data_IF_447148202686
#
_entry.id   IF_447148202686
#
_cell.length_a   1.000
_cell.length_b   1.000
_cell.length_c   1.000
_cell.angle_alpha   90.00
_cell.angle_beta   90.00
_cell.angle_gamma   90.00
#
_symmetry.space_group_name_H-M   'P 1'
#
loop_
_entity.id
_entity.type
_entity.pdbx_description
1 polymer ?
#
# COMPACT_ATOMS: atom_id res chain seq x y z
N UNK A 1 18.11 32.10 2.68
CA UNK A 1 16.90 30.94 2.32
C UNK A 1 17.20 30.15 1.35
N UNK A 2 16.98 28.79 1.60
CA UNK A 2 17.09 27.29 0.58
C UNK A 2 16.59 27.39 -0.51
N UNK A 3 16.96 27.42 -1.73
CA UNK A 3 16.12 27.41 -3.12
C UNK A 3 15.87 26.10 -2.90
N UNK A 4 14.84 25.42 -3.00
CA UNK A 4 14.34 24.14 -3.00
C UNK A 4 14.13 23.86 -4.72
N UNK A 5 14.22 24.54 -5.62
CA UNK A 5 14.35 23.99 -7.18
C UNK A 5 15.21 23.94 -7.53
N UNK A 6 16.54 24.48 -7.21
CA UNK A 6 17.64 24.76 -7.71
C UNK A 6 18.34 23.48 -6.54
N UNK A 7 17.92 22.88 -5.57
CA UNK A 7 18.73 22.14 -4.47
C UNK A 7 17.72 20.52 -5.29
N UNK A 8 16.91 21.05 -5.38
CA UNK A 8 16.25 19.31 -5.70
C UNK A 8 17.03 18.68 -7.47
N UNK A 9 17.54 20.36 -8.15
CA UNK A 9 18.14 19.62 -9.64
C UNK A 9 19.08 19.47 -9.57
N UNK A 10 19.98 19.49 -8.07
CA UNK A 10 21.22 18.67 -7.74
C UNK A 10 21.13 16.88 -7.65
N UNK A 11 19.68 16.58 -7.36
CA UNK A 11 19.56 15.18 -7.11
C UNK A 11 19.32 14.87 -8.61
N UNK A 12 20.42 13.52 -8.68
CA UNK A 12 20.19 12.39 -10.29
C UNK A 12 20.02 11.27 -9.68
N UNK A 13 19.39 10.92 -10.90
CA UNK A 13 18.41 9.45 -11.01
C UNK A 13 19.78 8.45 -10.87
N UNK A 14 19.50 7.53 -9.61
CA UNK A 14 20.79 6.41 -9.79
C UNK A 14 20.16 5.04 -11.10
N UNK A 15 21.11 4.36 -11.83
CA UNK A 15 20.79 3.56 -12.51
C UNK A 15 20.66 1.95 -12.01
N UNK A 16 21.83 1.60 -11.14
CA UNK A 16 21.57 0.84 -10.49
C UNK A 16 22.58 0.95 -9.09
N UNK A 17 22.72 0.11 -7.95
CA UNK A 17 23.55 0.10 -6.96
C UNK A 17 24.85 0.52 -7.20
N UNK A 18 25.65 0.25 -8.44
CA UNK A 18 26.94 0.37 -8.83
C UNK A 18 27.08 2.18 -8.84
N UNK A 19 26.00 2.84 -9.27
CA UNK A 19 26.31 4.22 -9.31
C UNK A 19 25.35 4.46 -7.85
N UNK A 20 25.19 4.28 -7.50
CA UNK A 20 24.71 4.72 -6.09
C UNK A 20 26.29 4.06 -4.73
N UNK A 21 27.12 3.13 -5.19
CA UNK A 21 28.00 2.94 -4.25
C UNK A 21 28.40 4.80 -3.70
N UNK A 22 28.56 5.79 -4.59
CA UNK A 22 29.64 6.70 -3.97
C UNK A 22 28.70 7.43 -2.99
N UNK A 23 27.52 7.04 -2.59
CA UNK A 23 26.30 8.08 -2.11
C UNK A 23 26.13 6.74 -0.37
N UNK A 24 26.26 5.37 -0.85
CA UNK A 24 25.95 4.23 0.34
C UNK A 24 27.60 4.20 0.99
N UNK A 25 27.36 4.09 2.36
CA UNK A 25 28.66 3.81 3.10
C UNK A 25 29.03 2.75 3.79
N UNK A 26 29.59 2.36 4.50
CA UNK A 26 30.29 1.18 5.04
C UNK A 26 30.15 0.13 4.32
N UNK A 27 30.30 -1.31 5.62
CA UNK A 27 30.88 -2.48 5.30
C UNK A 27 29.38 -3.39 5.04
N UNK A 28 28.29 -2.71 4.77
CA UNK A 28 27.13 -3.53 4.35
C UNK A 28 27.17 -3.45 3.02
N UNK A 29 27.62 -2.17 2.13
CA UNK A 29 27.95 -2.60 0.84
C UNK A 29 28.68 -3.48 0.38
N UNK A 30 29.37 -4.02 0.79
CA UNK A 30 30.31 -5.29 0.70
C UNK A 30 29.61 -6.54 1.20
N UNK A 31 28.50 -6.49 1.67
CA UNK A 31 27.90 -7.91 2.06
C UNK A 31 26.69 -7.80 0.41
N UNK A 32 26.17 -6.86 0.40
CA UNK A 32 25.58 -6.78 -0.80
C UNK A 32 25.67 -7.44 -1.60
N UNK A 33 27.08 -6.44 -2.11
CA UNK A 33 27.94 -6.85 -3.28
C UNK A 33 28.16 -8.23 -3.51
N UNK A 34 28.31 -9.31 -2.50
CA UNK A 34 28.85 -10.65 -2.41
C UNK A 34 27.58 -11.56 -2.68
N UNK A 35 26.28 -11.14 -1.74
CA UNK A 35 25.03 -11.84 -1.80
C UNK A 35 24.27 -11.35 -3.23
N UNK A 36 23.95 -12.23 -4.42
CA UNK A 36 23.02 -12.00 -5.74
C UNK A 36 21.70 -11.61 -5.14
N UNK A 37 21.41 -12.16 -4.02
CA UNK A 37 19.64 -12.01 -4.00
C UNK A 37 19.92 -10.52 -2.75
N UNK A 38 20.37 -10.32 -2.02
CA UNK A 38 20.76 -8.83 -1.44
C UNK A 38 21.21 -7.84 -2.57
N UNK A 39 22.07 -8.04 -3.32
CA UNK A 39 22.30 -7.22 -4.59
C UNK A 39 20.78 -6.65 -5.55
N UNK A 40 20.04 -8.21 -5.91
CA UNK A 40 19.06 -7.61 -6.73
C UNK A 40 18.14 -6.96 -5.75
N UNK A 41 17.85 -7.21 -4.23
CA UNK A 41 16.98 -6.42 -3.22
C UNK A 41 17.32 -5.14 -3.47
N UNK A 42 18.35 -4.70 -3.23
CA UNK A 42 19.21 -3.43 -3.41
C UNK A 42 18.87 -2.69 -4.89
N UNK A 43 18.88 -3.15 -6.05
CA UNK A 43 18.75 -2.44 -6.97
C UNK A 43 17.19 -2.42 -6.97
N UNK A 44 15.83 -2.97 -6.38
CA UNK A 44 15.05 -2.36 -6.49
C UNK A 44 14.45 -1.46 -5.54
N UNK A 45 15.29 -1.16 -4.63
CA UNK A 45 15.18 -0.56 -3.63
C UNK A 45 15.14 0.86 -4.49
N UNK A 46 17.14 0.94 -4.88
CA UNK A 46 17.61 2.06 -5.74
C UNK A 46 16.12 2.77 -6.62
N UNK A 47 15.31 1.35 -7.01
CA UNK A 47 14.47 2.55 -8.16
C UNK A 47 13.09 2.87 -7.30
N UNK A 48 13.08 2.63 -6.06
CA UNK A 48 12.28 3.28 -5.41
C UNK A 48 12.91 4.79 -5.11
N UNK A 49 14.17 4.70 -4.92
CA UNK A 49 14.76 6.49 -4.42
C UNK A 49 14.29 7.37 -6.34
N UNK A 50 14.62 6.44 -6.82
CA UNK A 50 14.12 7.22 -8.50
C UNK A 50 13.02 7.68 -8.42
N UNK A 51 11.63 6.94 -7.88
CA UNK A 51 10.11 7.35 -8.12
C UNK A 51 10.23 8.22 -7.26
N UNK A 52 10.81 8.17 -5.86
CA UNK A 52 11.04 9.23 -5.06
C UNK A 52 11.18 10.84 -5.31
N UNK A 53 12.18 10.44 -6.06
CA UNK A 53 12.81 11.63 -6.66
C UNK A 53 12.41 12.07 -8.00
N UNK A 54 11.19 11.31 -8.25
CA UNK A 54 10.63 11.98 -9.65
C UNK A 54 9.13 12.80 -9.21
N UNK A 55 8.41 11.99 -8.09
CA UNK A 55 7.50 12.44 -6.95
C UNK A 55 7.86 14.05 -6.77
N UNK A 56 9.28 14.03 -6.06
CA UNK A 56 9.14 15.60 -5.42
C UNK A 56 9.91 16.44 -6.51
N UNK A 57 10.31 15.93 -7.50
CA UNK A 57 10.09 16.36 -9.22
C UNK A 57 8.17 17.56 -9.74
N UNK A 58 7.67 16.41 -9.41
CA UNK A 58 6.09 16.62 -9.77
C UNK A 58 5.67 17.59 -8.50
N UNK A 59 6.06 17.61 -7.60
CA UNK A 59 5.70 18.06 -6.36
C UNK A 59 4.51 17.28 -5.61
N UNK A 60 4.73 16.26 -5.74
CA UNK A 60 4.02 15.35 -4.69
C UNK A 60 4.60 14.78 -3.53
N UNK A 61 4.82 15.83 -2.83
CA UNK A 61 5.97 15.86 -1.44
C UNK A 61 5.57 14.48 -0.81
N UNK A 62 4.46 14.08 -0.53
CA UNK A 62 3.79 13.01 0.47
C UNK A 62 4.28 11.79 -0.43
N UNK A 63 4.34 11.38 -1.34
CA UNK A 63 4.47 9.94 -2.10
C UNK A 63 5.91 10.00 -1.84
N UNK A 64 6.20 11.19 -2.26
CA UNK A 64 8.62 11.27 -2.37
C UNK A 64 8.94 10.75 -1.05
N UNK A 65 8.58 11.34 -0.23
CA UNK A 65 8.45 10.78 1.73
C UNK A 65 8.01 9.60 1.81
N UNK A 66 6.82 8.72 1.20
CA UNK A 66 6.47 7.57 1.57
C UNK A 66 7.71 6.48 1.41
N UNK A 67 8.24 7.15 0.07
CA UNK A 67 8.95 6.17 -0.59
C UNK A 67 10.13 6.26 -0.32
N UNK A 68 10.63 7.68 0.17
CA UNK A 68 12.16 7.55 1.22
C UNK A 68 12.20 6.80 2.16
N UNK A 69 10.80 6.48 3.48
CA UNK A 69 11.01 6.09 4.11
C UNK A 69 10.87 4.59 3.93
N UNK A 70 10.92 4.13 2.92
CA UNK A 70 11.18 2.58 2.44
C UNK A 70 12.76 2.10 2.11
N UNK A 71 13.03 3.73 1.79
CA UNK A 71 14.52 3.58 0.90
C UNK A 71 15.67 3.12 2.16
N UNK A 72 15.19 4.45 3.04
CA UNK A 72 16.28 4.42 4.57
C UNK A 72 16.05 3.05 5.23
N UNK A 73 14.76 2.90 5.38
CA UNK A 73 14.33 1.30 5.99
C UNK A 73 15.31 0.67 5.56
N UNK A 74 15.72 0.48 4.14
CA UNK A 74 16.18 -0.96 3.78
C UNK A 74 17.43 -1.10 3.49
N UNK A 75 18.36 0.34 3.30
CA UNK A 75 19.64 1.03 2.89
C UNK A 75 19.86 2.06 4.04
N UNK A 76 19.76 1.44 5.37
CA UNK A 76 20.22 2.78 6.32
C UNK A 76 21.32 4.07 6.53
N UNK A 77 22.45 3.78 5.37
CA UNK A 77 23.18 4.44 5.02
C UNK A 77 23.66 5.12 3.76
N UNK A 78 21.97 5.13 3.25
CA UNK A 78 22.01 6.21 1.41
C UNK A 78 21.57 7.50 1.96
N UNK A 79 22.72 8.36 1.79
CA UNK A 79 22.96 9.38 1.74
C UNK A 79 22.07 10.35 0.91
N UNK A 80 21.99 10.39 -0.16
CA UNK A 80 21.19 11.02 -0.98
C UNK A 80 19.45 10.76 -0.33
N UNK A 81 19.20 9.88 -0.52
CA UNK A 81 17.70 9.51 0.43
C UNK A 81 17.64 10.10 1.36
N UNK A 82 18.16 10.60 2.47
CA UNK A 82 18.25 11.14 3.64
C UNK A 82 18.18 13.12 3.12
N UNK A 83 19.22 13.20 2.24
CA UNK A 83 19.54 14.44 1.49
C UNK A 83 18.16 14.60 1.45
N UNK A 84 17.57 13.94 -0.04
CA UNK A 84 16.27 14.53 -0.18
C UNK A 84 14.97 14.42 0.71
N UNK A 85 15.07 13.94 1.77
CA UNK A 85 14.53 13.72 2.50
C UNK A 85 14.27 14.75 3.32
N UNK A 86 15.23 15.41 3.70
CA UNK A 86 15.66 16.76 4.66
C UNK A 86 15.03 17.27 3.74
N UNK A 87 15.21 18.17 2.56
CA UNK A 87 14.95 18.52 1.59
C UNK A 87 13.31 18.90 1.88
N UNK A 88 12.60 17.77 1.88
CA UNK A 88 11.85 17.62 1.59
C UNK A 88 10.98 18.08 3.27
N UNK A 89 11.30 17.60 3.89
CA UNK A 89 10.98 17.86 5.14
C UNK A 89 10.83 19.61 5.53
N UNK A 90 12.31 20.29 5.38
CA UNK A 90 12.41 21.75 5.52
C UNK A 90 11.49 22.36 4.31
N UNK A 91 10.98 22.05 3.15
CA UNK A 91 9.62 22.60 2.69
C UNK A 91 8.24 22.42 3.51
N UNK A 92 8.62 21.48 3.65
CA UNK A 92 7.08 20.74 4.62
C UNK A 92 7.12 21.40 6.11
N UNK A 93 7.84 22.29 6.45
CA UNK A 93 8.34 22.64 8.18
C UNK A 93 8.13 21.54 9.15
N UNK A 94 8.40 20.38 8.45
CA UNK A 94 8.64 19.45 9.68
C UNK A 94 10.22 19.56 9.66
N UNK A 95 10.54 20.44 10.83
CA UNK A 95 11.72 19.93 11.85
C UNK A 95 12.81 18.87 12.36
N UNK A 96 11.36 18.24 12.74
CA UNK A 96 12.02 16.93 13.80
C UNK A 96 12.50 15.68 12.55
N UNK A 97 11.81 15.66 11.66
CA UNK A 97 12.28 14.58 10.38
C UNK A 97 13.20 15.13 9.71
N UNK A 98 14.09 16.45 9.49
CA UNK A 98 14.92 17.37 8.71
C UNK A 98 16.04 16.90 9.39
N UNK A 99 15.85 16.84 11.05
CA UNK A 99 17.06 17.21 11.81
C UNK A 99 17.35 15.22 12.11
N UNK A 100 16.60 14.77 12.41
CA UNK A 100 16.70 13.29 12.40
C UNK A 100 17.33 12.76 10.86
N UNK A 101 16.69 12.90 9.67
CA UNK A 101 17.82 12.31 8.64
C UNK A 101 19.22 13.19 8.23
N UNK A 102 19.10 14.33 8.99
CA UNK A 102 20.76 15.09 8.95
C UNK A 102 21.17 14.38 9.47
N UNK A 103 20.98 13.92 10.99
CA UNK A 103 21.68 13.44 12.28
C UNK A 103 22.17 12.02 11.52
N UNK A 104 21.28 11.30 10.82
CA UNK A 104 22.01 10.24 10.13
C UNK A 104 22.79 10.48 9.35
N UNK A 105 22.97 10.89 8.23
CA UNK A 105 23.77 11.66 7.17
C UNK A 105 25.09 11.69 8.15
N UNK A 106 25.32 12.57 9.48
CA UNK A 106 26.52 13.03 9.77
C UNK A 106 27.12 11.74 10.83
N UNK A 107 26.29 10.96 10.73
CA UNK A 107 26.81 9.77 11.25
C UNK A 107 27.55 8.13 10.04
N UNK A 108 27.40 8.94 8.95
CA UNK A 108 28.14 8.33 8.25
C UNK A 108 29.25 9.39 6.98
N UNK A 109 28.43 10.26 7.13
CA UNK A 109 29.45 11.69 6.32
C UNK A 109 29.17 12.81 7.37
N UNK A 110 30.32 13.32 8.39
CA UNK A 110 30.61 14.33 9.61
C UNK A 110 30.52 15.42 8.05
N UNK A 111 31.37 15.43 6.93
CA UNK A 111 31.80 16.47 6.87
C UNK A 111 30.94 16.84 5.42
N UNK A 112 29.61 16.21 5.07
CA UNK A 112 28.56 16.48 4.45
C UNK A 112 27.96 18.13 3.78
N UNK A 113 28.90 18.64 2.99
CA UNK A 113 28.52 20.08 2.82
C UNK A 113 27.08 20.29 2.45
N UNK A 114 26.04 19.60 1.64
CA UNK A 114 24.97 19.92 1.87
C UNK A 114 24.09 19.66 3.15
N UNK A 115 24.09 18.99 4.11
CA UNK A 115 23.75 18.75 4.97
C UNK A 115 24.02 19.33 6.08
N UNK A 116 24.93 20.26 6.49
CA UNK A 116 25.53 21.28 7.14
C UNK A 116 24.90 22.40 6.57
N UNK A 117 24.45 22.54 5.15
CA UNK A 117 23.62 23.55 4.59
C UNK A 117 22.51 23.35 4.90
N UNK A 118 21.80 22.83 4.93
CA UNK A 118 20.43 22.01 5.20
C UNK A 118 19.65 22.57 6.82
N UNK A 119 20.89 22.15 7.88
CA UNK A 119 21.04 22.26 9.32
C UNK A 119 21.12 23.80 9.21
N UNK A 120 22.07 24.20 8.65
CA UNK A 120 21.91 25.94 8.97
C UNK A 120 20.80 26.51 8.78
N UNK A 121 19.64 26.13 7.93
CA UNK A 121 18.43 26.68 7.62
C UNK A 121 17.95 26.52 8.53
N UNK A 122 17.34 24.66 8.77
CA UNK A 122 16.84 24.75 9.92
C UNK A 122 16.88 25.27 11.38
N UNK A 123 18.09 25.48 11.69
CA UNK A 123 18.70 26.21 12.74
C UNK A 123 18.46 27.33 12.71
N UNK A 124 18.05 28.02 11.46
CA UNK A 124 17.88 29.99 11.80
C UNK A 124 16.68 30.22 11.39
N UNK A 125 15.91 29.04 11.15
CA UNK A 125 14.52 29.23 11.19
C UNK A 125 13.78 29.49 12.85
N UNK A 126 14.77 28.11 13.50
CA UNK A 126 14.24 27.71 15.25
C UNK A 126 14.68 28.70 15.81
N UNK A 127 15.93 29.53 15.72
CA UNK A 127 16.41 30.92 15.96
C UNK A 127 16.02 32.26 16.28
N UNK A 128 14.46 32.19 15.38
CA UNK A 128 13.45 33.41 15.90
C UNK A 128 13.05 32.78 17.21
N UNK A 129 12.97 33.95 18.02
CA UNK A 129 13.38 33.86 19.71
C UNK A 129 11.88 34.18 19.89
N UNK A 130 11.47 32.70 20.95
CA UNK A 130 10.95 32.58 22.18
C UNK A 130 11.23 31.09 22.47
N UNK A 131 12.09 30.99 23.71
CA UNK A 131 12.84 30.11 24.35
C UNK A 131 14.33 29.35 23.83
N UNK A 132 15.63 29.54 24.31
CA UNK A 132 16.64 29.06 24.54
C UNK A 132 17.25 29.96 25.94
N UNK A 133 16.55 29.66 26.98
CA UNK A 133 17.48 29.34 27.63
C UNK A 133 18.18 28.24 28.03
N UNK A 134 19.39 27.86 27.55
CA UNK A 134 20.25 27.69 28.34
C UNK A 134 21.26 27.11 27.76
N UNK A 135 22.34 28.26 27.54
CA UNK A 135 23.63 27.85 27.72
C UNK A 135 24.28 27.60 28.51
N UNK A 136 25.14 26.46 28.59
CA UNK A 136 25.89 25.66 29.24
C UNK A 136 27.73 26.62 29.29
N UNK A 137 27.38 26.88 30.43
CA UNK A 137 29.15 27.06 30.57
C UNK A 137 29.77 26.91 32.48
N UNK A 138 30.58 26.29 31.96
CA UNK A 138 31.11 26.42 33.60
C UNK A 138 32.40 26.78 34.26
N UNK A 139 32.59 27.10 35.41
CA UNK A 139 33.44 27.13 36.32
C UNK A 139 33.95 29.04 35.96
N UNK A 140 34.00 30.06 37.35
CA UNK A 140 34.85 29.69 38.53
C UNK A 140 34.31 31.26 39.60
N UNK A 141 34.99 30.56 41.01
CA UNK A 141 34.74 31.11 42.27
C UNK A 141 34.12 32.57 41.87
N UNK A 142 33.46 33.54 42.57
CA UNK A 142 34.08 33.61 44.36
C UNK A 142 32.59 34.90 44.84
N UNK A 143 32.86 34.76 46.23
CA UNK A 143 32.54 35.65 47.46
C UNK A 143 31.15 37.04 47.26
N UNK A 144 30.35 36.39 48.01
CA UNK A 144 29.73 37.67 49.01
C UNK A 144 29.65 39.08 49.05
N UNK A 145 27.98 38.77 49.33
CA UNK A 145 27.62 40.00 50.46
C UNK A 145 26.11 40.27 49.90
N UNK A 146 25.22 39.88 50.63
CA UNK A 146 24.13 40.60 51.49
C UNK A 146 23.61 42.13 50.70
N UNK A 147 22.46 41.95 50.92
CA UNK A 147 21.51 42.42 51.85
C UNK A 147 20.00 42.76 51.58
N UNK A 148 19.22 42.56 52.00
CA UNK A 148 17.75 43.40 52.07
C UNK A 148 16.92 43.98 51.53
N UNK A 149 15.44 43.72 51.88
CA UNK A 149 14.42 44.31 51.50
C UNK A 149 14.05 45.40 52.25
N UNK A 150 13.51 46.60 51.05
CA UNK A 150 11.89 47.84 51.39
C UNK A 150 11.54 47.82 50.38
N UNK A 151 10.21 47.93 50.29
CA UNK A 151 8.97 48.15 51.36
C UNK A 151 8.12 49.25 51.28
N UNK A 152 7.02 49.09 50.16
CA UNK A 152 6.39 50.48 50.08
C UNK A 152 4.70 50.08 49.59
N UNK A 153 4.31 49.77 50.86
CA UNK A 153 2.27 50.21 51.43
C UNK A 153 1.81 50.69 49.95
N UNK A 154 0.43 49.47 50.26
CA UNK A 154 -1.02 49.79 49.51
C UNK A 154 -2.09 50.99 50.05
N UNK A 155 -2.05 52.55 50.12
CA UNK A 155 -2.95 53.82 50.07
C UNK A 155 -4.18 53.00 49.74
N UNK A 156 -5.26 52.63 50.88
CA UNK A 156 -6.78 53.80 50.88
C UNK A 156 -7.22 52.72 52.30
N UNK A 157 -7.67 53.74 52.91
CA UNK A 157 -8.23 53.37 54.22
C UNK A 157 -9.86 53.29 54.13
N UNK A 158 -10.47 52.99 54.32
CA UNK A 158 -11.79 52.43 54.65
C UNK A 158 -12.64 53.18 55.73
N UNK A 159 -13.86 53.85 54.85
CA UNK A 159 -15.14 54.27 55.89
C UNK A 159 -16.14 53.67 55.91
N UNK A 160 -16.61 53.29 56.94
CA UNK A 160 -17.94 52.50 57.07
C UNK A 160 -18.88 53.70 56.99
N UNK A 161 -20.48 53.08 56.52
CA UNK A 161 -20.92 53.44 56.58
C UNK A 161 -22.68 52.90 57.22
N UNK A 162 -23.36 53.48 58.11
CA UNK A 162 -24.48 52.79 59.33
C UNK A 162 -25.55 52.95 58.30
N UNK A 163 -26.38 51.65 58.90
CA UNK A 163 -27.47 51.21 58.05
C UNK A 163 -28.80 52.43 58.24
N UNK A 164 -29.41 52.21 57.52
CA UNK A 164 -31.33 52.12 57.47
C UNK A 164 -31.97 51.59 56.29
N UNK A 165 -32.77 51.44 57.13
CA UNK A 165 -33.75 50.26 56.60
C UNK A 165 -34.75 50.30 55.33
N UNK A 166 -34.66 49.47 54.44
CA UNK A 166 -35.60 48.19 53.38
C UNK A 166 -35.30 47.01 53.17
N UNK A 167 -35.32 46.25 53.74
CA UNK A 167 -35.57 44.75 52.79
C UNK A 167 -34.77 44.67 51.92
N UNK A 168 -33.60 44.02 52.39
CA UNK A 168 -32.42 43.34 51.19
C UNK A 168 -31.42 43.02 52.51
N UNK A 169 -30.98 42.00 52.30
CA UNK A 169 -29.32 41.83 54.02
C UNK A 169 -28.39 41.70 53.27
N UNK A 170 -27.07 42.32 53.80
CA UNK A 170 -25.88 42.34 53.09
C UNK A 170 -25.73 42.17 51.47
N UNK A 171 -26.06 40.97 51.79
CA UNK A 171 -25.55 39.61 50.53
C UNK A 171 -26.51 40.61 48.83
N UNK A 172 -27.04 41.52 48.84
CA UNK A 172 -27.93 42.37 48.19
C UNK A 172 -26.81 43.22 47.32
N UNK A 173 -26.07 43.90 48.57
CA UNK A 173 -25.08 45.04 47.92
C UNK A 173 -23.76 44.52 47.67
N UNK A 174 -23.88 43.59 47.84
CA UNK A 174 -22.10 43.02 47.54
C UNK A 174 -22.59 42.22 45.81
N UNK A 175 -23.76 41.81 45.83
CA UNK A 175 -24.05 41.02 44.24
C UNK A 175 -23.86 42.56 43.37
N UNK A 176 -24.90 43.37 43.98
CA UNK A 176 -24.76 44.56 43.34
C UNK A 176 -23.63 45.38 42.94
N UNK A 177 -22.58 45.34 43.81
CA UNK A 177 -21.36 45.84 44.27
C UNK A 177 -20.14 45.14 42.63
N UNK A 178 -20.56 44.09 43.00
CA UNK A 178 -20.16 43.16 41.86
C UNK A 178 -20.38 43.17 40.18
N UNK A 179 -21.81 43.31 40.47
CA UNK A 179 -22.27 43.61 39.05
C UNK A 179 -21.86 45.22 38.46
N UNK A 180 -21.68 46.13 38.97
CA UNK A 180 -21.68 47.42 39.05
C UNK A 180 -19.85 47.40 38.59
N UNK A 181 -18.77 47.02 39.62
CA UNK A 181 -17.43 46.63 39.14
C UNK A 181 -17.73 45.81 38.18
N UNK A 182 -18.29 44.79 37.57
CA UNK A 182 -18.08 44.26 36.00
C UNK A 182 -18.58 44.93 34.99
N UNK A 183 -19.47 46.03 35.12
CA UNK A 183 -19.74 46.76 34.11
C UNK A 183 -19.15 47.89 34.20
N UNK A 184 -18.37 48.56 35.01
CA UNK A 184 -17.86 49.55 35.20
C UNK A 184 -16.31 49.04 34.67
N UNK A 185 -15.33 48.16 34.77
CA UNK A 185 -14.89 47.01 34.23
C UNK A 185 -14.74 47.11 32.68
N UNK A 186 -16.33 46.69 32.54
CA UNK A 186 -16.26 46.85 30.47
C UNK A 186 -16.33 48.01 30.31
N UNK A 187 -17.25 48.78 31.00
CA UNK A 187 -16.97 50.28 30.26
C UNK A 187 -15.86 51.41 29.96
N UNK A 188 -14.97 51.18 31.48
CA UNK A 188 -13.95 51.94 31.03
C UNK A 188 -12.06 50.44 30.38
N UNK A 189 -12.17 49.19 30.95
CA UNK A 189 -11.39 48.99 30.19
C UNK A 189 -11.72 48.59 28.53
N UNK A 190 -13.16 48.23 28.46
CA UNK A 190 -13.39 47.98 26.53
C UNK A 190 -12.66 48.74 25.78
N UNK A 191 -13.46 50.29 25.63
CA UNK A 191 -13.03 50.99 24.90
C UNK A 191 -11.59 51.55 25.28
N UNK A 192 -10.81 51.76 26.27
CA UNK A 192 -9.27 51.76 26.38
C UNK A 192 -8.39 50.63 25.84
N UNK A 193 -8.86 49.02 25.97
CA UNK A 193 -8.23 48.18 25.13
C UNK A 193 -8.37 48.33 23.87
N UNK A 194 -9.55 48.50 23.29
CA UNK A 194 -10.01 48.59 21.80
C UNK A 194 -9.23 49.56 21.55
N UNK A 195 -9.25 51.61 22.54
CA UNK A 195 -8.14 52.24 21.65
C UNK A 195 -6.51 51.72 21.23
N UNK A 196 -6.47 50.96 22.69
CA UNK A 196 -5.30 50.42 22.26
C UNK A 196 -5.03 49.40 21.09
N UNK A 197 -5.65 48.72 20.63
CA UNK A 197 -5.92 47.52 19.62
C UNK A 197 -6.27 48.46 18.00
N UNK A 198 -6.61 49.35 17.89
CA UNK A 198 -7.14 50.00 16.73
C UNK A 198 -5.92 50.65 15.70
N UNK A 199 -4.54 49.94 16.07
CA UNK A 199 -3.46 50.61 15.00
C UNK A 199 -2.87 49.23 14.58
N UNK A 200 -3.10 48.06 15.02
CA UNK A 200 -1.72 47.04 14.73
C UNK A 200 -2.70 45.51 13.96
N UNK A 201 -3.91 45.50 14.13
CA UNK A 201 -5.06 44.21 13.82
C UNK A 201 -5.78 44.09 12.48
N UNK A 202 -6.00 45.41 12.14
CA UNK A 202 -6.26 45.24 10.28
C UNK A 202 -5.98 44.82 9.23
N UNK A 203 -4.42 44.34 9.09
CA UNK A 203 -3.70 43.59 8.14
C UNK A 203 -3.59 41.95 8.33
N UNK A 204 -3.46 41.82 9.84
CA UNK A 204 -3.42 40.50 10.39
C UNK A 204 -5.05 39.91 9.41
N UNK A 205 -6.29 40.22 9.71
CA UNK A 205 -7.33 39.70 9.52
C UNK A 205 -7.60 39.59 8.16
N UNK A 206 -7.07 40.99 7.07
CA UNK A 206 -7.25 40.86 5.88
C UNK A 206 -6.53 39.67 5.10
N UNK A 207 -4.87 39.20 5.53
CA UNK A 207 -4.36 38.37 5.60
C UNK A 207 -4.74 37.29 5.60
N UNK A 208 -5.54 36.68 6.62
CA UNK A 208 -5.99 36.07 7.04
C UNK A 208 -7.19 35.06 6.42
N UNK A 209 -8.24 36.65 5.79
CA UNK A 209 -9.32 36.13 4.97
C UNK A 209 -8.46 35.59 3.23
N UNK A 210 -7.48 36.63 3.05
CA UNK A 210 -6.18 36.24 1.70
C UNK A 210 -6.02 34.84 1.88
N UNK A 211 -6.14 34.19 2.52
CA UNK A 211 -5.11 32.73 3.09
C UNK A 211 -6.40 31.92 2.94
N UNK A 212 -7.16 32.38 4.16
CA UNK A 212 -8.85 31.09 3.25
C UNK A 212 -8.98 31.23 2.14
N UNK A 213 -9.51 32.49 1.46
CA UNK A 213 -10.10 32.42 -0.08
C UNK A 213 -9.07 31.54 -1.13
N UNK A 214 -7.74 31.97 -0.70
CA UNK A 214 -6.78 31.10 -1.56
C UNK A 214 -6.74 29.78 -1.38
N UNK A 215 -6.83 29.05 -0.13
CA UNK A 215 -7.28 27.96 0.26
C UNK A 215 -8.53 27.19 -0.60
N UNK A 216 -9.66 28.07 -0.03
CA UNK A 216 -10.62 27.94 -0.72
C UNK A 216 -10.87 27.70 -2.19
N UNK A 217 -9.85 28.46 -3.23
CA UNK A 217 -9.64 28.41 -4.71
C UNK A 217 -9.02 27.07 -4.65
N UNK A 218 -7.73 26.48 -4.00
CA UNK A 218 -6.76 25.42 -3.81
C UNK A 218 -7.74 24.23 -3.76
N UNK A 219 -8.97 24.54 -2.56
CA UNK A 219 -9.61 23.05 -2.42
C UNK A 219 -10.60 22.80 -3.37
N UNK A 220 -11.21 24.12 -4.29
CA UNK A 220 -11.83 23.83 -5.48
C UNK A 220 -11.23 23.29 -6.75
N UNK A 221 -10.32 23.75 -6.61
CA UNK A 221 -8.95 23.46 -7.81
C UNK A 221 -8.80 22.28 -7.95
N UNK A 222 -8.42 21.24 -6.10
CA UNK A 222 -8.15 20.11 -6.16
C UNK A 222 -9.93 19.00 -6.12
N UNK A 223 -10.70 19.44 -5.81
CA UNK A 223 -12.02 19.09 -6.41
C UNK A 223 -12.18 18.91 -7.86
N UNK A 224 -12.13 19.90 -8.43
CA UNK A 224 -12.22 20.02 -9.99
C UNK A 224 -11.06 18.80 -10.55
N UNK A 225 -9.83 18.79 -9.93
CA UNK A 225 -9.01 17.68 -10.44
C UNK A 225 -9.78 16.35 -9.89
N UNK A 226 -10.41 16.41 -8.80
CA UNK A 226 -10.72 14.80 -8.51
C UNK A 226 -11.86 14.38 -9.54
N UNK A 227 -12.55 15.92 -9.61
CA UNK A 227 -13.43 15.25 -10.94
C UNK A 227 -13.43 14.62 -12.05
N UNK A 228 -12.34 15.88 -12.65
CA UNK A 228 -11.20 15.39 -13.84
C UNK A 228 -10.74 13.85 -13.66
N UNK A 229 -10.47 13.52 -12.37
CA UNK A 229 -9.66 12.13 -12.29
C UNK A 229 -10.73 10.94 -12.33
N UNK A 230 -11.68 11.22 -11.46
CA UNK A 230 -12.78 10.27 -11.73
C UNK A 230 -13.34 10.11 -12.75
N UNK A 231 -13.69 11.36 -14.26
CA UNK A 231 -14.11 11.52 -14.97
C UNK A 231 -13.05 10.70 -16.18
N UNK A 232 -11.72 11.03 -15.79
CA UNK A 232 -10.56 9.82 -16.38
C UNK A 232 -11.06 8.41 -16.29
N UNK A 233 -10.65 7.84 -14.91
CA UNK A 233 -11.27 6.70 -14.18
C UNK A 233 -11.90 6.18 -14.96
N UNK A 234 -13.32 7.00 -14.95
CA UNK A 234 -14.47 6.25 -15.33
C UNK A 234 -14.34 5.83 -16.86
N UNK A 235 -14.02 7.24 -17.62
CA UNK A 235 -13.87 7.15 -18.80
C UNK A 235 -13.16 5.52 -19.64
N UNK A 236 -12.10 5.37 -18.66
CA UNK A 236 -11.01 4.29 -18.54
C UNK A 236 -11.31 2.89 -18.48
N UNK A 237 -12.96 2.68 -17.35
CA UNK A 237 -13.47 1.97 -16.79
C UNK A 237 -14.05 1.39 -18.31
N UNK A 238 -14.97 2.65 -18.59
CA UNK A 238 -15.83 2.86 -19.86
C UNK A 238 -15.14 1.57 -21.33
N UNK A 239 -14.49 2.68 -21.16
CA UNK A 239 -13.45 1.81 -22.45
C UNK A 239 -12.51 0.46 -22.45
N UNK A 240 -12.32 -0.03 -21.04
CA UNK A 240 -12.24 -1.40 -21.10
C UNK A 240 -13.27 -2.07 -20.66
N UNK A 241 -14.22 -1.84 -20.33
CA UNK A 241 -15.51 -2.37 -20.20
C UNK A 241 -16.15 -2.50 -21.57
N UNK A 242 -15.96 -1.76 -22.91
CA UNK A 242 -16.09 -2.15 -24.40
C UNK A 242 -14.94 -3.00 -24.55
N UNK A 243 -13.62 -2.86 -24.49
CA UNK A 243 -12.70 -3.42 -24.86
C UNK A 243 -12.95 -5.34 -23.86
N UNK A 244 -13.36 -5.48 -22.76
CA UNK A 244 -13.30 -6.91 -22.08
C UNK A 244 -14.93 -7.14 -22.36
N UNK A 245 -15.73 -6.17 -22.28
CA UNK A 245 -17.19 -6.54 -21.65
C UNK A 245 -17.52 -7.01 -20.86
N UNK A 246 -18.59 -7.69 -20.15
CA UNK A 246 -19.13 -8.27 -19.27
C UNK A 246 -18.37 -9.54 -18.57
N UNK A 247 -17.25 -9.35 -19.27
CA UNK A 247 -16.20 -10.94 -19.03
C UNK A 247 -15.52 -10.58 -17.18
N UNK A 248 -15.29 -9.22 -17.38
CA UNK A 248 -14.58 -9.27 -16.08
C UNK A 248 -15.48 -9.13 -14.80
N UNK A 249 -16.82 -8.93 -14.71
CA UNK A 249 -18.01 -8.76 -13.74
C UNK A 249 -18.35 -10.39 -13.50
N UNK A 250 -17.85 -11.12 -14.68
CA UNK A 250 -18.18 -13.00 -14.66
C UNK A 250 -16.97 -13.63 -13.76
N UNK A 251 -15.68 -12.66 -13.82
CA UNK A 251 -14.04 -13.45 -13.17
C UNK A 251 -13.67 -14.27 -14.47
N UNK A 252 -14.38 -14.45 -15.51
CA UNK A 252 -13.70 -15.15 -16.70
C UNK A 252 -12.56 -14.69 -17.20
N UNK A 253 -12.37 -13.87 -16.96
CA UNK A 253 -10.80 -12.99 -17.29
C UNK A 253 -9.57 -13.43 -16.30
N UNK A 254 -10.11 -13.24 -15.20
CA UNK A 254 -9.31 -14.08 -14.29
C UNK A 254 -8.65 -15.61 -14.15
N UNK A 255 -9.92 -15.95 -14.72
CA UNK A 255 -9.93 -17.49 -15.13
C UNK A 255 -8.60 -17.94 -16.35
N UNK A 256 -9.05 -17.13 -17.38
CA UNK A 256 -8.23 -17.41 -18.79
C UNK A 256 -6.55 -16.42 -18.13
N UNK A 257 -6.04 -15.46 -17.40
CA UNK A 257 -5.07 -15.22 -17.24
C UNK A 257 -4.35 -16.33 -16.41
N UNK A 258 -5.26 -16.60 -15.10
CA UNK A 258 -4.87 -17.85 -14.28
C UNK A 258 -4.19 -19.73 -15.13
N UNK A 259 -5.00 -19.66 -16.36
CA UNK A 259 -4.72 -20.24 -17.01
C UNK A 259 -3.79 -19.84 -18.09
N UNK A 260 -3.43 -18.69 -18.71
CA UNK A 260 -1.91 -18.40 -19.08
C UNK A 260 -0.73 -18.29 -17.89
N UNK A 261 -1.08 -17.59 -16.87
CA UNK A 261 0.10 -18.24 -15.80
C UNK A 261 0.37 -19.64 -15.14
N UNK A 262 -0.05 -20.42 -15.50
CA UNK A 262 0.19 -21.93 -15.39
C UNK A 262 0.49 -22.55 -16.12
N UNK A 263 -0.28 -21.84 -17.29
CA UNK A 263 0.95 -22.52 -18.99
C UNK A 263 2.02 -22.06 -18.73
N UNK A 264 2.79 -20.74 -18.62
CA UNK A 264 3.55 -19.80 -18.64
C UNK A 264 5.05 -21.02 -17.65
N UNK A 265 4.50 -21.40 -16.22
CA UNK A 265 5.32 -21.94 -15.26
C UNK A 265 4.67 -23.43 -15.61
N UNK A 266 4.66 -24.10 -16.81
CA UNK A 266 4.55 -25.54 -17.74
C UNK A 266 3.84 -26.00 -16.86
N UNK A 267 2.72 -25.48 -16.26
CA UNK A 267 1.96 -27.04 -15.26
C UNK A 267 0.90 -26.73 -16.09
N UNK A 268 0.54 -27.47 -16.80
CA UNK A 268 -0.18 -27.71 -17.61
C UNK A 268 -1.54 -28.39 -17.25
N UNK A 269 -1.50 -29.35 -16.06
CA UNK A 269 -2.72 -29.82 -15.18
C UNK A 269 -3.82 -28.87 -14.88
N UNK A 270 -2.59 -27.59 -14.27
CA UNK A 270 -3.57 -26.20 -13.38
C UNK A 270 -4.04 -25.56 -14.71
N UNK A 271 -3.52 -25.54 -15.81
CA UNK A 271 -3.85 -24.65 -16.77
C UNK A 271 -5.04 -25.11 -17.60
N UNK A 272 -5.05 -26.46 -17.71
CA UNK A 272 -6.51 -27.13 -18.23
C UNK A 272 -7.41 -26.82 -16.99
N UNK A 273 -7.27 -27.00 -15.69
CA UNK A 273 -8.29 -26.83 -14.59
C UNK A 273 -8.81 -25.47 -14.97
N UNK A 274 -8.43 -24.57 -15.09
CA UNK A 274 -8.85 -22.92 -15.46
C UNK A 274 -9.54 -23.13 -16.58
N UNK A 275 -9.00 -23.59 -17.83
CA UNK A 275 -9.86 -23.43 -18.50
C UNK A 275 -11.01 -24.25 -18.49
N UNK A 276 -10.78 -25.60 -18.79
CA UNK A 276 -12.19 -26.15 -18.08
C UNK A 276 -13.58 -25.31 -17.46
N UNK A 277 -13.37 -24.39 -16.64
CA UNK A 277 -13.84 -23.19 -16.12
C UNK A 277 -14.62 -22.48 -16.46
N UNK A 278 -14.21 -22.00 -17.57
CA UNK A 278 -14.44 -20.91 -18.72
C UNK A 278 -15.25 -21.73 -19.69
N UNK A 279 -16.40 -21.12 -19.43
CA UNK A 279 -17.77 -20.88 -20.50
C UNK A 279 -17.51 -19.99 -21.61
N UNK A 280 -16.47 -21.01 -23.06
CA UNK A 280 -16.46 -20.35 -24.21
C UNK A 280 -17.49 -19.53 -24.77
N UNK A 281 -18.70 -19.17 -24.63
CA UNK A 281 -19.86 -18.47 -24.60
C UNK A 281 -19.95 -17.08 -24.40
N UNK A 282 -19.55 -17.21 -23.43
CA UNK A 282 -19.34 -16.22 -22.41
C UNK A 282 -18.16 -15.52 -22.54
N UNK A 283 -17.00 -15.68 -23.27
CA UNK A 283 -15.98 -14.76 -24.28
C UNK A 283 -16.76 -13.76 -24.80
N UNK A 284 -16.77 -12.60 -24.60
CA UNK A 284 -17.33 -11.80 -25.64
C UNK A 284 -16.46 -11.09 -26.53
N UNK A 285 -15.10 -11.04 -26.51
CA UNK A 285 -14.36 -10.59 -27.73
C UNK A 285 -13.78 -11.30 -29.06
N UNK A 286 -13.54 -11.42 -29.57
CA UNK A 286 -12.90 -12.20 -30.33
C UNK A 286 -11.81 -12.39 -30.27
N UNK A 287 -10.74 -11.75 -29.67
CA UNK A 287 -9.37 -12.19 -29.24
C UNK A 287 -9.28 -12.97 -27.63
N UNK A 288 -10.41 -12.82 -26.92
CA UNK A 288 -10.52 -13.38 -25.83
C UNK A 288 -10.47 -15.28 -25.96
N UNK A 289 -11.44 -15.48 -27.30
CA UNK A 289 -12.31 -16.60 -28.03
C UNK A 289 -10.47 -17.20 -28.35
N UNK A 290 -10.07 -16.27 -28.88
CA UNK A 290 -8.71 -16.70 -29.83
C UNK A 290 -7.44 -16.88 -28.82
N UNK A 291 -7.13 -16.44 -27.61
CA UNK A 291 -6.07 -16.60 -26.81
C UNK A 291 -7.03 -18.35 -26.23
N UNK A 292 -7.92 -18.34 -25.69
CA UNK A 292 -8.49 -19.32 -25.02
C UNK A 292 -8.63 -20.87 -25.92
N UNK A 293 -8.65 -20.52 -27.46
CA UNK A 293 -8.35 -21.61 -28.33
C UNK A 293 -7.34 -22.24 -28.53
N UNK A 294 -6.46 -21.42 -28.56
CA UNK A 294 -4.92 -21.18 -28.65
C UNK A 294 -4.34 -22.04 -27.92
N UNK A 295 -4.57 -21.76 -26.37
CA UNK A 295 -4.24 -22.22 -24.83
C UNK A 295 -4.73 -23.88 -24.50
N UNK A 296 -6.08 -23.69 -25.11
CA UNK A 296 -6.32 -25.36 -25.41
C UNK A 296 -5.76 -26.38 -26.06
N UNK A 297 -5.37 -25.98 -27.64
CA UNK A 297 -4.28 -26.69 -28.04
C UNK A 297 -3.02 -27.08 -27.97
N UNK A 298 -2.34 -25.32 -27.38
CA UNK A 298 -1.30 -25.66 -25.98
C UNK A 298 -1.25 -26.77 -25.30
N UNK A 299 -1.76 -26.45 -24.40
CA UNK A 299 -2.09 -27.08 -23.31
C UNK A 299 -2.75 -28.50 -23.09
N UNK A 300 -4.07 -28.52 -23.63
CA UNK A 300 -4.48 -30.18 -23.37
C UNK A 300 -3.68 -31.43 -23.78
N UNK A 301 -3.18 -31.25 -24.69
CA UNK A 301 -2.40 -32.84 -25.20
C UNK A 301 -1.62 -33.09 -23.88
N UNK A 302 -0.35 -31.89 -23.32
CA UNK A 302 0.11 -32.12 -22.21
C UNK A 302 -0.20 -32.35 -20.85
N UNK A 303 -1.62 -31.69 -20.72
CA UNK A 303 -2.38 -32.12 -19.00
C UNK A 303 -3.27 -33.59 -19.37
N UNK A 304 -3.79 -33.77 -20.51
CA UNK A 304 -4.51 -34.97 -20.75
C UNK A 304 -3.34 -35.84 -20.35
N UNK A 305 -2.02 -35.66 -20.51
CA UNK A 305 -1.15 -37.15 -20.71
C UNK A 305 -0.59 -36.95 -19.45
N UNK A 306 -0.37 -36.23 -18.36
CA UNK A 306 -0.15 -35.56 -17.26
C UNK A 306 -0.98 -36.38 -16.19
N UNK A 307 -2.68 -35.93 -16.45
CA UNK A 307 -3.47 -36.51 -15.51
C UNK A 307 -3.50 -38.22 -15.53
N UNK A 308 -3.69 -38.42 -16.98
CA UNK A 308 -3.57 -40.23 -16.90
C UNK A 308 -2.35 -40.86 -16.25
N UNK A 309 -0.86 -40.47 -16.43
CA UNK A 309 0.42 -40.42 -15.61
C UNK A 309 0.02 -40.91 -14.42
N UNK A 310 -1.13 -39.60 -13.90
CA UNK A 310 -1.43 -39.67 -12.35
C UNK A 310 -2.59 -40.27 -11.83
N UNK A 311 -3.09 -40.35 -13.00
CA UNK A 311 -4.28 -41.66 -12.61
C UNK A 311 -3.93 -43.01 -12.63
N UNK A 312 -2.90 -43.70 -13.43
CA UNK A 312 -2.21 -44.73 -13.23
C UNK A 312 -1.36 -44.87 -12.38
N UNK A 313 -0.59 -43.92 -11.97
CA UNK A 313 0.39 -43.98 -10.68
C UNK A 313 -0.53 -44.22 -9.24
N UNK A 314 -2.00 -43.44 -8.90
CA UNK A 314 -2.83 -43.59 -8.28
C UNK A 314 -3.81 -45.10 -8.43
N UNK A 315 -3.64 -45.42 -9.19
CA UNK A 315 -4.34 -46.68 -9.49
C UNK A 315 -3.51 -48.09 -8.71
N UNK A 316 -2.16 -47.68 -9.44
CA UNK A 316 -1.50 -48.70 -8.95
C UNK A 316 -1.05 -49.04 -7.45
N UNK A 317 -0.68 -47.73 -7.22
CA UNK A 317 -0.94 -47.53 -5.36
C UNK A 317 -2.38 -47.95 -4.99
N UNK A 318 -3.65 -48.39 -5.12
CA UNK A 318 -4.26 -48.92 -5.04
C UNK A 318 -5.86 -47.96 -4.78
N UNK A 319 -4.97 -46.70 -5.06
CA UNK A 319 -5.59 -45.21 -4.26
C UNK A 319 -6.80 -45.54 -5.59
N UNK A 320 -7.93 -45.97 -5.61
CA UNK A 320 -8.28 -46.16 -6.77
C UNK A 320 -9.88 -44.76 -7.24
N UNK A 321 -10.00 -44.44 -5.61
CA UNK A 321 -10.98 -43.33 -5.74
C UNK A 321 -10.17 -42.23 -6.44
N UNK A 322 -8.78 -41.62 -6.00
CA UNK A 322 -8.15 -40.27 -6.72
C UNK A 322 -7.88 -41.11 -8.19
N UNK A 323 -7.55 -42.36 -8.80
CA UNK A 323 -7.53 -42.81 -10.47
C UNK A 323 -8.68 -42.37 -10.95
N UNK A 324 -10.04 -42.74 -10.62
CA UNK A 324 -11.36 -42.00 -11.14
C UNK A 324 -10.99 -40.88 -11.45
N UNK A 325 -10.75 -39.95 -10.25
CA UNK A 325 -10.86 -38.55 -10.62
C UNK A 325 -9.66 -37.82 -11.60
N UNK A 326 -8.71 -38.72 -11.62
CA UNK A 326 -7.79 -38.39 -12.56
C UNK A 326 -8.18 -38.38 -13.97
N UNK A 327 -8.61 -39.81 -14.31
CA UNK A 327 -9.04 -40.27 -14.87
C UNK A 327 -10.51 -39.73 -16.01
N UNK A 328 -10.82 -39.33 -15.39
CA UNK A 328 -12.32 -38.33 -15.32
C UNK A 328 -11.93 -37.19 -15.67
N UNK A 329 -10.69 -36.42 -15.17
CA UNK A 329 -10.35 -34.82 -15.50
C UNK A 329 -9.59 -35.56 -17.12
N UNK A 330 -8.74 -36.65 -17.22
CA UNK A 330 -7.82 -36.37 -17.86
C UNK A 330 -9.07 -36.70 -19.48
N UNK A 331 -10.54 -37.45 -19.47
CA UNK A 331 -11.63 -37.51 -20.44
C UNK A 331 -12.15 -36.24 -20.72
N UNK A 332 -12.45 -35.44 -19.37
CA UNK A 332 -13.19 -33.96 -19.81
C UNK A 332 -11.93 -32.98 -21.00
N UNK A 333 -10.66 -33.32 -20.41
CA UNK A 333 -10.06 -32.34 -21.55
C UNK A 333 -10.12 -33.18 -22.94
N UNK A 334 -9.70 -34.06 -23.13
CA UNK A 334 -9.81 -34.80 -24.54
C UNK A 334 -10.83 -36.59 -23.88
N UNK A 335 -11.52 -36.36 -24.98
CA UNK A 335 -12.38 -37.52 -24.68
C UNK A 335 -11.67 -38.15 -26.08
N UNK A 336 -10.53 -38.63 -26.37
CA UNK A 336 -9.78 -39.06 -27.62
C UNK A 336 -9.38 -39.93 -27.06
N UNK A 337 -8.45 -40.41 -26.11
CA UNK A 337 -7.44 -41.27 -25.69
C UNK A 337 -8.76 -42.43 -24.95
N UNK A 338 -8.47 -43.66 -25.87
CA UNK A 338 -9.57 -45.31 -25.37
C UNK A 338 -8.82 -45.49 -23.76
N UNK A 339 -7.36 -45.21 -23.65
CA UNK A 339 -6.77 -45.81 -22.20
C UNK A 339 -7.25 -45.04 -21.33
N UNK A 340 -7.61 -43.75 -20.92
CA UNK A 340 -8.24 -43.33 -20.20
C UNK A 340 -9.38 -43.66 -19.73
N UNK A 341 -10.20 -44.05 -21.13
CA UNK A 341 -11.60 -45.01 -20.44
C UNK A 341 -11.31 -46.02 -19.86
N UNK A 342 -10.29 -46.96 -20.49
CA UNK A 342 -10.55 -48.16 -20.18
C UNK A 342 -9.82 -48.03 -18.67
N UNK A 343 -8.96 -47.39 -18.28
CA UNK A 343 -8.47 -47.40 -16.85
C UNK A 343 -9.31 -46.46 -15.85
N UNK A 344 -10.38 -45.67 -16.75
CA UNK A 344 -11.62 -44.93 -15.53
C UNK A 344 -12.84 -46.35 -15.30
N UNK A 345 -12.62 -47.35 -15.82
CA UNK A 345 -13.39 -48.73 -16.14
C UNK A 345 -12.75 -49.25 -15.02
N UNK A 346 -11.55 -49.89 -15.12
CA UNK A 346 -10.92 -50.86 -14.13
C UNK A 346 -10.94 -50.39 -13.00
N UNK A 347 -10.04 -48.95 -12.66
CA UNK A 347 -10.21 -48.24 -11.59
C UNK A 347 -11.75 -48.38 -10.69
N UNK A 348 -12.97 -48.04 -11.74
CA UNK A 348 -14.68 -48.58 -10.93
C UNK A 348 -14.50 -50.05 -10.59
N UNK A 349 -14.21 -50.94 -11.22
CA UNK A 349 -14.06 -52.03 -11.15
C UNK A 349 -13.64 -52.73 -9.98
N UNK A 350 -12.39 -51.82 -9.56
CA UNK A 350 -11.67 -52.50 -8.49
C UNK A 350 -11.71 -51.76 -7.40
N UNK A 351 -12.93 -50.21 -7.47
CA UNK A 351 -13.20 -49.36 -6.74
C UNK A 351 -14.74 -50.17 -5.91
N UNK A 352 -15.23 -51.73 -6.80
CA UNK A 352 -16.53 -52.14 -6.06
C UNK A 352 -17.33 -51.71 -6.84
N UNK A 353 -16.95 -50.52 -7.75
CA UNK A 353 -18.07 -49.67 -8.46
C UNK A 353 -18.64 -50.32 -9.78
N UNK A 354 -18.46 -51.60 -9.54
CA UNK A 354 -20.01 -52.54 -11.00
C UNK A 354 -20.14 -51.84 -11.66
N UNK A 355 -21.53 -50.93 -11.10
CA UNK A 355 -22.18 -50.20 -12.20
C UNK A 355 -21.60 -49.06 -13.34
N UNK A 356 -20.85 -48.55 -12.64
CA UNK A 356 -20.08 -47.49 -12.88
C UNK A 356 -19.38 -48.31 -14.28
N UNK A 357 -18.76 -49.10 -13.82
CA UNK A 357 -17.21 -49.88 -14.89
C UNK A 357 -17.70 -50.30 -15.36
N UNK A 358 -18.93 -51.08 -15.88
CA UNK A 358 -19.84 -51.36 -16.74
C UNK A 358 -20.29 -50.34 -18.32
N UNK A 359 -21.04 -49.12 -17.34
CA UNK A 359 -21.42 -48.13 -17.80
C UNK A 359 -20.24 -47.61 -18.53
N UNK A 360 -19.03 -47.15 -18.24
CA UNK A 360 -17.58 -46.74 -18.55
C UNK A 360 -17.55 -47.86 -19.57
N UNK A 361 -17.24 -49.16 -19.25
CA UNK A 361 -17.29 -50.56 -20.73
C UNK A 361 -17.41 -50.24 -22.23
N UNK A 362 -18.99 -50.31 -21.98
CA UNK A 362 -20.05 -49.69 -22.70
C UNK A 362 -20.06 -48.20 -23.31
N UNK A 363 -18.92 -47.61 -22.49
CA UNK A 363 -18.75 -46.06 -23.61
C UNK A 363 -17.81 -46.33 -24.18
N UNK A 364 -16.69 -47.14 -24.08
CA UNK A 364 -15.48 -47.66 -25.38
C UNK A 364 -15.82 -48.79 -25.96
N UNK A 365 -16.87 -49.64 -26.20
CA UNK A 365 -16.97 -50.36 -27.04
C UNK A 365 -18.02 -49.53 -28.23
N UNK A 366 -18.58 -48.73 -27.32
CA UNK A 366 -19.51 -48.01 -28.34
C UNK A 366 -18.61 -46.91 -29.71
N UNK A 367 -17.53 -45.99 -28.66
CA UNK A 367 -16.82 -44.67 -29.10
C UNK A 367 -15.78 -45.26 -29.60
N UNK A 368 -15.15 -46.06 -29.36
CA UNK A 368 -13.47 -46.92 -29.78
C UNK A 368 -14.05 -48.32 -30.47
N UNK A 369 -14.80 -48.44 -31.00
CA UNK A 369 -15.03 -49.97 -32.13
C UNK A 369 -13.75 -50.56 -32.44
N UNK A 370 -13.57 -51.46 -32.82
CA UNK A 370 -12.67 -52.47 -33.02
C UNK A 370 -11.15 -52.23 -32.80
N UNK A 371 -11.11 -51.11 -31.28
CA UNK A 371 -9.70 -51.40 -30.33
C UNK A 371 -9.75 -52.90 -29.71
N UNK A 372 -8.14 -52.82 -29.50
CA UNK A 372 -8.06 -53.97 -28.07
C UNK A 372 -9.12 -53.78 -27.22
N UNK A 373 -8.86 -52.35 -26.76
CA UNK A 373 -9.69 -51.88 -25.40
C UNK A 373 -10.96 -52.28 -25.24
N UNK A 374 -11.46 -51.96 -26.67
CA UNK A 374 -13.02 -52.12 -27.01
C UNK A 374 -13.11 -53.80 -26.66
N UNK A 375 -12.55 -55.01 -27.30
CA UNK A 375 -12.61 -56.19 -26.66
C UNK A 375 -12.27 -56.48 -25.57
N UNK A 376 -11.07 -55.55 -24.74
CA UNK A 376 -11.50 -56.31 -23.31
C UNK A 376 -12.41 -55.52 -22.63
N UNK A 377 -12.81 -54.52 -22.73
CA UNK A 377 -14.39 -54.33 -22.22
C UNK A 377 -15.15 -54.78 -22.74
N UNK A 378 -15.86 -55.53 -23.34
CA UNK A 378 -16.63 -56.32 -23.38
C UNK A 378 -16.53 -57.49 -23.09
N UNK A 379 -15.35 -58.26 -22.72
CA UNK A 379 -14.96 -59.54 -22.19
C UNK A 379 -15.41 -59.32 -20.99
N UNK A 380 -14.94 -58.02 -19.97
CA UNK A 380 -14.65 -57.65 -18.70
C UNK A 380 -15.99 -57.77 -18.17
N UNK A 381 -17.10 -56.17 -19.06
CA UNK A 381 -18.45 -56.05 -18.42
C UNK A 381 -19.49 -57.79 -19.04
N UNK A 382 -19.19 -58.72 -19.47
CA UNK A 382 -20.08 -59.76 -19.37
C UNK A 382 -19.58 -60.55 -18.10
N UNK A 383 -17.86 -60.71 -18.08
CA UNK A 383 -17.48 -61.52 -16.91
C UNK A 383 -18.43 -60.73 -15.36
N UNK A 384 -18.38 -59.01 -15.46
CA UNK A 384 -19.21 -58.62 -14.49
C UNK A 384 -20.71 -58.87 -14.37
N UNK A 385 -21.21 -58.77 -15.29
CA UNK A 385 -23.04 -58.79 -15.28
C UNK A 385 -22.99 -60.55 -14.94
N UNK A 386 -22.54 -61.59 -15.00
CA UNK A 386 -22.43 -62.76 -14.78
C UNK A 386 -22.31 -63.08 -13.65
N UNK A 387 -21.19 -62.41 -13.07
CA UNK A 387 -20.91 -62.24 -10.80
C UNK A 387 -22.19 -61.57 -10.73
N UNK A 388 -22.61 -60.68 -10.99
CA UNK A 388 -24.19 -59.97 -10.37
C UNK A 388 -25.43 -60.78 -10.32
N UNK A 389 -25.64 -61.17 -11.52
CA UNK A 389 -26.62 -62.54 -12.09
C UNK A 389 -26.60 -63.50 -11.10
N UNK A 390 -25.32 -63.72 -10.49
CA UNK A 390 -25.20 -64.94 -9.34
C UNK A 390 -25.51 -65.02 -8.19
N UNK A 391 -24.92 -63.78 -7.64
CA UNK A 391 -25.53 -62.88 -6.26
C UNK A 391 -26.56 -62.09 -5.74
N UNK A 392 -27.50 -62.82 -7.16
CA UNK A 392 -29.02 -61.85 -6.60
C UNK A 392 -29.62 -63.59 -6.73
#
# INVERSE_FOLDING_TARGET
>A
MLNFNEELEKFQPCADLEQAVENIYGDELKEIKKNKTELYKANQIIKKYNQALNYAKQGNDDLAMLQLKNVVSAIPNFVDAYLLMALLSVKAEDFETAQEAVNNIFKVDPENESAKEYMKEFNAEIKNPEDVEHESEEKEKSKKSTETAKGIKNPFKAKSFDNTDSSKGPMFYMVTGLIIGVIVSVALIYPTVKASFSHKTSTQVEDYKEQILAKDTQLKAGEKKIKEAQEAQKKAEDELEEYIGTSKKDGIYDLLLKALQQYSDKNYTESANALLDIDRKKLTTKNMKSIYDDLKTKVYPNAQKGLYTEGLNAYYAKDYKKAVDYFKKAIKISGTDVNSYYYLARAYEDNGNTKSAISTYEKIIKKFPGTRSATNSQNRMNALQQKTSKNL
#
